data_IF_670827789355
#
_entry.id   IF_670827789355
#
_cell.length_a   1.000
_cell.length_b   1.000
_cell.length_c   1.000
_cell.angle_alpha   90.00
_cell.angle_beta   90.00
_cell.angle_gamma   90.00
#
_symmetry.space_group_name_H-M   'P 1'
#
loop_
_entity.id
_entity.type
_entity.pdbx_description
1 polymer ?
#
# COMPACT_ATOMS: atom_id res chain seq x y z
N UNK A 1 40.86 18.87 -23.13
CA UNK A 1 40.46 18.79 -21.62
C UNK A 1 39.11 19.41 -21.15
N UNK A 2 38.62 20.46 -21.78
CA UNK A 2 37.04 21.07 -21.85
C UNK A 2 35.94 20.58 -21.61
N UNK A 3 35.90 19.17 -22.94
CA UNK A 3 35.16 18.56 -23.44
C UNK A 3 35.25 17.64 -22.36
N UNK A 4 36.16 16.72 -22.00
CA UNK A 4 35.98 16.03 -20.86
C UNK A 4 35.66 16.47 -19.37
N UNK A 5 35.45 17.76 -19.34
CA UNK A 5 35.27 18.07 -18.09
C UNK A 5 33.40 18.14 -18.11
N UNK A 6 33.26 18.97 -19.21
CA UNK A 6 31.41 18.55 -19.25
C UNK A 6 30.93 17.41 -19.53
N UNK A 7 31.76 16.56 -20.19
CA UNK A 7 30.73 14.71 -19.80
C UNK A 7 30.95 14.23 -18.77
N UNK A 8 32.09 14.97 -18.13
CA UNK A 8 31.99 14.61 -16.52
C UNK A 8 30.79 15.27 -15.61
N UNK A 9 30.50 16.48 -15.51
CA UNK A 9 29.34 17.25 -14.93
C UNK A 9 27.96 16.30 -15.63
N UNK A 10 27.63 16.18 -16.87
CA UNK A 10 26.88 15.61 -17.46
C UNK A 10 26.59 14.47 -16.72
N UNK A 11 27.48 13.08 -16.56
CA UNK A 11 27.43 12.09 -15.93
C UNK A 11 27.06 11.96 -14.37
N UNK A 12 27.77 13.38 -13.61
CA UNK A 12 27.10 13.76 -12.42
C UNK A 12 25.43 13.80 -12.46
N UNK A 13 25.14 14.91 -13.49
CA UNK A 13 23.76 15.23 -13.27
C UNK A 13 23.16 13.79 -13.81
N UNK A 14 23.34 12.84 -14.35
CA UNK A 14 22.33 11.60 -14.44
C UNK A 14 23.01 10.47 -13.43
N UNK A 15 23.49 10.50 -12.55
CA UNK A 15 23.50 10.28 -11.42
C UNK A 15 22.69 10.58 -10.04
N UNK A 16 21.90 11.48 -10.34
CA UNK A 16 20.97 11.76 -9.62
C UNK A 16 19.96 10.65 -9.68
N UNK A 17 20.42 9.43 -9.26
CA UNK A 17 18.97 8.61 -8.59
C UNK A 17 17.86 9.42 -8.32
N UNK A 18 16.91 8.88 -9.30
CA UNK A 18 15.82 9.71 -8.71
C UNK A 18 16.09 9.26 -7.77
N UNK A 19 15.60 10.26 -6.57
CA UNK A 19 14.57 10.40 -5.17
C UNK A 19 13.44 9.82 -5.96
N UNK A 20 13.16 9.35 -6.43
CA UNK A 20 11.78 8.46 -6.92
C UNK A 20 11.28 8.00 -5.49
N UNK A 21 10.80 8.75 -4.74
CA UNK A 21 9.13 8.28 -4.08
C UNK A 21 9.87 6.73 -3.13
N UNK A 22 10.81 6.58 -2.00
CA UNK A 22 10.46 5.92 -1.02
C UNK A 22 9.21 5.70 -0.97
N UNK A 23 8.49 4.85 -1.09
CA UNK A 23 6.96 4.33 -0.45
C UNK A 23 7.04 4.71 0.91
N UNK A 24 6.97 5.52 1.32
CA UNK A 24 7.46 6.27 2.69
C UNK A 24 5.75 5.42 3.31
N UNK A 25 5.71 4.45 4.19
CA UNK A 25 4.67 4.07 4.94
C UNK A 25 3.71 5.10 5.55
N UNK A 26 4.14 6.37 6.18
CA UNK A 26 4.05 6.97 6.62
C UNK A 26 3.51 8.50 6.00
N UNK A 27 3.47 8.01 4.14
CA UNK A 27 2.69 9.00 3.21
C UNK A 27 1.78 8.59 3.00
N UNK A 28 0.60 9.24 3.41
CA UNK A 28 -1.19 8.95 2.92
C UNK A 28 -1.15 10.00 1.63
N UNK A 29 -1.61 9.42 0.54
CA UNK A 29 -1.95 10.02 -1.17
C UNK A 29 -3.10 9.46 -1.03
N UNK A 30 -3.50 10.55 -2.29
CA UNK A 30 -5.29 10.56 -2.72
C UNK A 30 -6.38 10.73 -1.49
N UNK A 31 -6.00 11.37 -0.25
CA UNK A 31 -7.32 11.65 0.61
C UNK A 31 -8.04 12.46 -0.56
N UNK A 32 -9.46 11.50 -0.76
CA UNK A 32 -10.20 12.83 -1.50
C UNK A 32 -11.25 13.55 -0.45
N UNK A 33 -11.49 15.21 -0.32
CA UNK A 33 -12.01 15.67 0.51
C UNK A 33 -13.73 16.43 -0.12
N UNK A 34 -14.28 16.29 0.08
CA UNK A 34 -15.68 17.12 -0.75
C UNK A 34 -15.35 18.77 -0.71
N UNK A 35 -15.30 19.65 -1.15
CA UNK A 35 -15.62 21.00 -1.17
C UNK A 35 -17.10 21.12 -1.13
N UNK A 36 -17.55 21.30 0.25
CA UNK A 36 -18.52 22.13 0.15
C UNK A 36 -18.56 23.72 0.37
N UNK A 37 -19.90 24.07 -0.44
CA UNK A 37 -19.92 25.66 -0.02
C UNK A 37 -19.76 25.76 1.24
N UNK A 38 -19.07 26.77 1.88
CA UNK A 38 -18.67 27.56 2.97
C UNK A 38 -17.54 26.96 3.92
N UNK A 39 -17.13 25.64 3.88
CA UNK A 39 -15.62 25.49 4.40
C UNK A 39 -14.66 26.02 3.98
N UNK A 40 -14.11 26.54 5.13
CA UNK A 40 -13.01 26.52 4.78
C UNK A 40 -11.93 26.06 4.66
N UNK A 41 -10.78 26.50 3.48
CA UNK A 41 -9.42 25.28 3.38
C UNK A 41 -8.87 25.17 4.81
N UNK A 42 -8.73 25.44 5.71
CA UNK A 42 -8.20 25.42 6.99
C UNK A 42 -8.98 23.65 7.45
N UNK A 43 -10.43 24.09 7.75
CA UNK A 43 -11.35 23.11 8.33
C UNK A 43 -11.14 21.93 6.84
N UNK A 44 -10.48 22.27 5.94
CA UNK A 44 -10.64 20.63 4.78
C UNK A 44 -9.45 20.15 5.53
N UNK A 45 -8.27 21.01 5.57
CA UNK A 45 -7.20 20.19 5.71
C UNK A 45 -7.58 19.58 6.65
N UNK A 46 -7.79 20.04 7.93
CA UNK A 46 -8.16 19.76 9.41
C UNK A 46 -8.90 18.39 9.03
N UNK A 47 -9.66 18.07 8.21
CA UNK A 47 -10.70 16.68 8.13
C UNK A 47 -9.67 15.68 6.63
N UNK A 48 -8.87 16.73 5.82
CA UNK A 48 -8.05 15.56 5.29
C UNK A 48 -6.49 14.57 6.12
N UNK A 49 -6.52 15.77 7.87
CA UNK A 49 -5.61 15.07 8.24
C UNK A 49 -6.07 13.84 8.99
N UNK A 50 -7.10 14.21 9.91
CA UNK A 50 -7.92 13.37 10.69
C UNK A 50 -8.44 11.60 9.68
N UNK A 51 -8.55 12.07 8.49
CA UNK A 51 -8.33 10.62 7.70
C UNK A 51 -7.21 9.97 7.03
N UNK A 52 -6.23 10.83 7.07
CA UNK A 52 -5.63 10.46 6.29
C UNK A 52 -4.64 9.57 7.38
N UNK A 53 -4.72 10.17 9.00
CA UNK A 53 -4.15 9.62 10.23
C UNK A 53 -4.99 7.83 10.40
N UNK A 54 -6.19 8.23 9.82
CA UNK A 54 -6.65 7.00 10.23
C UNK A 54 -6.57 5.64 9.29
N UNK A 55 -6.46 6.30 8.06
CA UNK A 55 -5.67 5.64 7.19
C UNK A 55 -4.44 4.92 7.19
N UNK A 56 -3.37 5.67 7.92
CA UNK A 56 -2.34 5.37 8.66
C UNK A 56 -2.39 4.34 9.30
N UNK A 57 -3.39 4.62 10.20
CA UNK A 57 -3.37 3.25 11.69
C UNK A 57 -4.02 2.54 11.19
N UNK A 58 -4.97 2.69 10.16
CA UNK A 58 -5.67 0.99 10.24
C UNK A 58 -4.90 0.50 9.22
N UNK A 59 -3.46 0.93 8.07
CA UNK A 59 -2.69 -0.01 8.05
C UNK A 59 -1.49 -0.77 8.25
N UNK A 60 -0.55 -0.21 9.37
CA UNK A 60 -0.08 -0.54 10.09
C UNK A 60 -0.42 -0.94 11.77
N UNK A 61 -1.00 -0.89 11.80
CA UNK A 61 -1.52 -1.30 13.20
C UNK A 61 -2.96 -2.45 13.37
N UNK A 62 -2.97 -3.22 14.44
CA UNK A 62 -4.14 -3.96 14.28
C UNK A 62 -5.36 -3.74 14.81
N UNK A 63 -6.19 -4.29 13.90
CA UNK A 63 -7.52 -3.18 14.87
C UNK A 63 -7.97 -2.70 15.83
N UNK A 64 -7.78 -3.78 16.54
CA UNK A 64 -7.74 -3.70 18.04
C UNK A 64 -6.97 -1.98 18.41
N UNK A 65 -5.79 -2.03 18.24
CA UNK A 65 -4.93 -0.61 18.43
C UNK A 65 -5.35 0.31 17.69
N UNK A 66 -5.79 0.13 16.56
CA UNK A 66 -6.26 1.68 15.82
C UNK A 66 -7.29 1.73 15.84
N UNK A 67 -8.55 1.30 16.51
CA UNK A 67 -9.67 1.65 17.57
C UNK A 67 -9.23 2.42 18.69
N UNK A 68 -8.58 2.19 19.31
CA UNK A 68 -8.16 2.53 20.61
C UNK A 68 -7.24 4.66 20.20
N UNK A 69 -6.64 3.91 18.83
CA UNK A 69 -6.23 5.94 18.47
C UNK A 69 -7.38 6.23 17.76
N UNK A 70 -8.01 6.17 17.23
CA UNK A 70 -9.06 7.17 16.70
C UNK A 70 -9.77 8.12 17.47
N UNK A 71 -9.70 7.67 19.30
CA UNK A 71 -9.96 8.59 20.14
C UNK A 71 -8.85 10.03 20.72
N UNK A 72 -7.44 9.96 19.50
CA UNK A 72 -6.83 11.00 19.90
C UNK A 72 -7.71 12.49 19.71
N UNK A 73 -7.12 13.26 20.29
CA UNK A 73 -7.92 14.83 20.05
C UNK A 73 -6.63 14.98 18.85
N UNK A 74 -7.62 15.96 17.86
CA UNK A 74 -7.27 16.71 17.16
C UNK A 74 -6.09 17.05 17.00
N UNK A 75 -5.51 17.72 17.86
CA UNK A 75 -4.32 18.80 18.51
C UNK A 75 -3.18 18.06 18.19
N UNK A 76 -3.34 16.84 18.95
CA UNK A 76 -2.34 15.44 19.25
C UNK A 76 -2.23 15.45 17.71
N UNK A 77 -2.94 14.55 17.00
CA UNK A 77 -2.84 14.27 15.15
C UNK A 77 -2.16 15.12 14.59
N UNK A 78 -2.38 16.48 14.30
CA UNK A 78 -1.75 17.51 13.73
C UNK A 78 -0.17 17.77 13.90
N UNK A 79 0.18 17.21 15.37
CA UNK A 79 1.43 17.75 15.57
C UNK A 79 2.08 16.25 15.05
N UNK A 80 1.24 15.11 14.74
CA UNK A 80 2.34 14.13 14.26
C UNK A 80 2.46 14.19 12.47
N UNK A 81 1.93 15.50 11.95
CA UNK A 81 2.38 16.05 10.54
C UNK A 81 3.18 16.48 10.38
N UNK A 82 4.34 16.09 9.63
CA UNK A 82 5.71 16.76 8.95
C UNK A 82 4.75 17.65 7.77
N UNK A 83 4.15 17.11 6.77
CA UNK A 83 3.74 18.35 5.91
C UNK A 83 2.41 17.80 5.21
N UNK A 84 2.13 18.65 4.36
CA UNK A 84 1.29 18.33 3.43
C UNK A 84 0.47 18.87 2.07
N UNK A 85 0.26 17.96 1.20
CA UNK A 85 0.16 18.66 -0.08
C UNK A 85 -1.27 18.60 -0.44
N UNK A 86 -1.41 19.98 -1.58
CA UNK A 86 -3.22 20.12 -1.80
C UNK A 86 -3.15 20.15 -3.50
N UNK A 87 -3.48 19.21 -4.04
CA UNK A 87 -4.03 19.52 -5.61
C UNK A 87 -5.06 19.27 -5.93
N UNK A 88 -5.74 20.02 -6.59
CA UNK A 88 -6.74 20.31 -6.85
C UNK A 88 -7.40 19.10 -8.45
N UNK A 89 -8.26 18.41 -7.82
CA UNK A 89 -8.34 17.70 -9.06
C UNK A 89 -9.69 18.01 -9.41
N UNK A 90 -9.58 18.64 -10.67
CA UNK A 90 -11.18 18.98 -11.25
C UNK A 90 -11.69 17.65 -12.11
N UNK A 91 -12.49 16.85 -11.73
CA UNK A 91 -13.17 15.64 -12.15
C UNK A 91 -14.10 16.19 -13.10
N UNK A 92 -13.79 16.55 -14.35
CA UNK A 92 -14.60 16.62 -15.20
C UNK A 92 -16.07 15.86 -15.60
N UNK A 93 -16.30 14.94 -15.21
CA UNK A 93 -16.55 14.27 -14.84
C UNK A 93 -18.04 13.90 -13.63
N UNK A 94 -18.08 14.35 -12.55
CA UNK A 94 -18.90 14.41 -11.63
C UNK A 94 -19.05 16.30 -11.43
N UNK A 95 -19.93 17.05 -11.12
CA UNK A 95 -20.09 18.27 -10.70
C UNK A 95 -19.61 18.49 -9.48
N UNK A 96 -18.95 17.60 -8.74
CA UNK A 96 -18.29 17.84 -7.37
C UNK A 96 -16.77 17.91 -7.05
N UNK A 97 -16.91 19.56 -6.42
CA UNK A 97 -15.44 19.98 -6.12
C UNK A 97 -14.84 18.73 -5.48
N UNK A 98 -13.91 18.32 -5.83
CA UNK A 98 -12.67 17.29 -5.04
C UNK A 98 -11.86 17.70 -5.16
N UNK A 99 -11.17 17.92 -3.60
CA UNK A 99 -9.64 18.44 -3.10
C UNK A 99 -9.22 17.43 -2.87
N UNK A 100 -7.89 16.89 -3.54
CA UNK A 100 -6.66 15.54 -3.43
C UNK A 100 -6.09 16.14 -2.42
N UNK A 101 -5.89 15.29 -1.31
CA UNK A 101 -4.55 15.95 -0.01
C UNK A 101 -3.65 14.27 -0.44
N UNK A 102 -2.39 15.20 0.00
CA UNK A 102 -1.52 14.13 0.18
C UNK A 102 -0.49 14.36 1.71
N UNK A 103 -0.34 13.65 2.83
CA UNK A 103 -0.10 14.28 3.91
C UNK A 103 1.37 12.95 4.56
N UNK A 104 2.40 13.49 4.80
CA UNK A 104 3.09 12.80 4.95
C UNK A 104 2.84 13.03 7.07
N UNK A 105 2.88 12.06 7.45
CA UNK A 105 3.40 11.66 9.17
C UNK A 105 4.77 12.02 9.82
N UNK A 106 5.38 11.95 10.56
CA UNK A 106 6.87 12.35 11.09
C UNK A 106 7.02 10.80 11.62
N UNK A 107 7.45 10.36 10.94
CA UNK A 107 7.73 8.80 11.64
C UNK A 107 8.13 8.79 12.97
N UNK A 108 9.54 9.56 13.21
CA UNK A 108 9.91 9.53 14.63
C UNK A 108 8.73 9.51 16.11
N UNK A 109 7.84 10.79 15.33
CA UNK A 109 6.68 11.07 16.29
C UNK A 109 5.48 9.99 16.31
N UNK A 110 5.44 9.35 15.70
CA UNK A 110 4.64 7.52 15.31
C UNK A 110 5.04 6.90 16.20
N UNK A 111 6.42 6.99 15.56
CA UNK A 111 6.80 5.71 16.69
C UNK A 111 6.77 5.65 18.44
N UNK A 112 7.17 6.97 18.44
CA UNK A 112 7.42 7.57 20.08
C UNK A 112 5.66 7.54 20.30
N UNK A 113 4.56 7.76 19.74
CA UNK A 113 2.90 7.32 20.30
C UNK A 113 3.08 6.28 20.53
N UNK A 114 3.46 5.14 18.73
CA UNK A 114 3.15 3.91 19.68
C UNK A 114 4.00 3.31 20.79
N UNK A 115 5.26 3.72 21.09
CA UNK A 115 6.02 2.92 22.20
C UNK A 115 5.58 3.40 23.14
N UNK A 116 5.30 4.91 23.56
CA UNK A 116 4.80 5.21 24.92
C UNK A 116 3.38 4.46 25.15
N UNK A 117 2.71 4.04 24.61
CA UNK A 117 1.17 3.42 24.44
C UNK A 117 1.60 2.13 24.64
N UNK A 118 2.69 1.23 24.63
CA UNK A 118 2.99 -0.21 24.39
C UNK A 118 1.90 -0.72 22.84
N UNK A 119 1.79 -0.07 22.61
CA UNK A 119 1.40 -0.47 20.76
C UNK A 119 2.19 -0.97 19.87
N UNK A 120 1.76 -2.33 19.27
CA UNK A 120 2.41 -3.17 18.37
C UNK A 120 1.93 -2.69 16.99
N UNK A 121 3.26 -2.64 16.26
CA UNK A 121 2.95 -2.15 14.46
C UNK A 121 4.12 -3.05 14.07
N UNK A 122 4.00 -2.58 12.33
CA UNK A 122 4.25 -3.15 11.77
C UNK A 122 4.85 -1.91 10.54
N UNK A 123 5.74 -2.03 10.19
CA UNK A 123 6.38 -0.53 9.80
C UNK A 123 7.40 -1.12 8.44
N UNK A 124 6.80 -2.12 7.74
CA UNK A 124 7.63 -3.30 7.13
C UNK A 124 7.24 -2.91 5.65
N UNK A 125 7.78 -2.28 4.91
CA UNK A 125 7.27 -2.21 3.16
C UNK A 125 7.72 -3.00 2.35
N UNK A 126 7.17 -3.26 1.26
CA UNK A 126 7.96 -3.91 -0.07
C UNK A 126 8.15 -5.58 0.67
N UNK A 127 7.04 -6.03 1.34
CA UNK A 127 7.32 -7.89 1.54
C UNK A 127 7.11 -8.26 0.60
N UNK A 128 7.11 -8.81 -0.45
CA UNK A 128 6.34 -9.43 -1.99
C UNK A 128 6.31 -10.91 -1.47
N UNK A 129 4.94 -11.34 -1.77
CA UNK A 129 4.62 -12.67 -1.13
C UNK A 129 4.09 -13.52 -2.06
N UNK A 130 4.84 -14.31 -3.00
CA UNK A 130 4.52 -14.77 -4.00
C UNK A 130 3.36 -16.11 -3.64
N UNK A 131 2.05 -15.81 -3.85
CA UNK A 131 0.72 -16.82 -3.99
C UNK A 131 0.21 -17.32 -4.76
N UNK A 132 0.44 -18.82 -4.74
CA UNK A 132 -0.43 -19.26 -6.28
C UNK A 132 -1.61 -20.21 -5.45
N UNK A 133 -2.83 -19.71 -5.43
CA UNK A 133 -3.71 -19.99 -5.53
C UNK A 133 -4.72 -21.29 -5.87
N UNK A 134 -4.70 -22.04 -5.24
CA UNK A 134 -4.65 -23.59 -6.50
C UNK A 134 -6.48 -24.23 -5.67
N UNK A 135 -7.28 -24.76 -6.63
CA UNK A 135 -8.65 -24.60 -6.32
C UNK A 135 -8.94 -25.74 -6.99
N UNK A 136 -9.57 -26.61 -5.65
CA UNK A 136 -9.47 -28.33 -5.97
C UNK A 136 -11.08 -28.30 -5.71
N UNK A 137 -11.98 -28.88 -6.57
CA UNK A 137 -12.97 -29.54 -6.80
C UNK A 137 -13.39 -30.63 -7.36
N UNK A 138 -13.79 -31.30 -6.97
CA UNK A 138 -14.58 -32.66 -7.67
C UNK A 138 -13.67 -33.64 -8.08
N UNK A 139 -12.39 -33.51 -7.44
CA UNK A 139 -10.74 -34.02 -7.65
C UNK A 139 -10.51 -33.41 -8.98
N UNK A 140 -10.91 -32.10 -9.26
CA UNK A 140 -10.21 -31.44 -10.27
C UNK A 140 -9.04 -30.35 -9.92
N UNK A 141 -8.31 -29.86 -10.15
CA UNK A 141 -7.16 -28.55 -9.68
C UNK A 141 -7.48 -27.91 -10.99
N UNK A 142 -7.55 -26.51 -10.21
CA UNK A 142 -7.82 -25.32 -11.21
C UNK A 142 -6.87 -23.75 -10.59
N UNK A 143 -5.98 -23.70 -11.65
CA UNK A 143 -4.74 -23.08 -10.57
C UNK A 143 -4.77 -21.59 -11.64
N UNK A 144 -5.00 -21.30 -12.75
CA UNK A 144 -5.11 -20.07 -13.32
C UNK A 144 -6.62 -20.12 -13.96
N UNK A 145 -7.51 -20.99 -14.91
CA UNK A 145 -8.56 -20.96 -15.20
C UNK A 145 -9.29 -21.44 -14.42
N UNK A 146 -10.70 -20.84 -14.52
CA UNK A 146 -11.77 -21.76 -13.28
C UNK A 146 -11.10 -21.63 -11.71
N UNK A 147 -10.86 -20.53 -11.67
CA UNK A 147 -10.19 -20.45 -10.34
C UNK A 147 -10.66 -18.78 -9.92
N UNK A 148 -11.60 -18.91 -9.04
CA UNK A 148 -12.19 -17.38 -8.56
C UNK A 148 -10.96 -16.62 -7.51
N UNK A 149 -10.09 -17.86 -7.41
CA UNK A 149 -9.42 -17.11 -5.94
C UNK A 149 -8.42 -16.13 -7.09
N UNK A 150 -7.97 -16.76 -7.87
CA UNK A 150 -6.79 -16.18 -8.65
C UNK A 150 -7.33 -15.28 -9.66
N UNK A 151 -8.71 -15.21 -10.39
CA UNK A 151 -9.55 -14.33 -10.54
C UNK A 151 -9.54 -12.72 -9.86
N UNK A 152 -9.92 -13.12 -8.59
CA UNK A 152 -10.36 -11.95 -7.84
C UNK A 152 -9.13 -11.57 -6.92
N UNK A 153 -7.84 -12.06 -6.81
CA UNK A 153 -7.20 -11.52 -6.08
C UNK A 153 -6.16 -10.06 -6.31
N UNK A 154 -6.39 -9.80 -7.46
CA UNK A 154 -5.95 -8.63 -7.83
C UNK A 154 -7.03 -6.65 -7.32
N UNK A 155 -8.11 -7.82 -7.00
CA UNK A 155 -9.04 -6.35 -6.67
C UNK A 155 -8.86 -5.27 -5.81
N UNK A 156 -8.27 -6.06 -4.43
CA UNK A 156 -7.97 -5.38 -3.39
C UNK A 156 -6.90 -4.96 -2.50
N UNK A 157 -5.55 -4.64 -3.36
CA UNK A 157 -4.24 -4.24 -2.49
C UNK A 157 -3.78 -3.31 -2.77
N UNK A 158 -4.14 -2.06 -3.70
CA UNK A 158 -3.08 -0.97 -3.34
C UNK A 158 -2.87 -0.39 -1.97
N UNK A 159 -2.90 -0.66 -1.14
CA UNK A 159 -2.78 -0.58 0.07
C UNK A 159 -2.04 -0.54 1.34
N UNK A 160 -1.50 -2.17 1.04
CA UNK A 160 -1.28 -3.02 2.11
C UNK A 160 0.38 -3.25 2.12
N UNK A 161 0.59 -3.71 3.69
CA UNK A 161 2.16 -3.75 3.64
C UNK A 161 2.93 -4.75 2.94
N UNK A 162 1.81 -5.68 2.41
CA UNK A 162 2.08 -7.11 1.47
C UNK A 162 1.70 -6.74 0.12
N UNK A 163 2.42 -6.75 -0.67
CA UNK A 163 2.41 -7.33 -2.23
C UNK A 163 2.60 -8.57 -2.48
N UNK A 164 1.42 -8.76 -2.77
CA UNK A 164 0.81 -10.53 -3.11
C UNK A 164 0.97 -10.36 -4.59
N UNK A 165 2.32 -11.57 -4.99
CA UNK A 165 2.11 -11.81 -6.67
C UNK A 165 2.25 -12.93 -7.15
N UNK A 166 0.76 -12.54 -8.18
CA UNK A 166 0.30 -14.03 -8.23
C UNK A 166 1.03 -14.30 -9.25
N UNK A 167 2.03 -15.49 -9.95
CA UNK A 167 2.24 -16.15 -10.79
C UNK A 167 1.66 -16.15 -12.37
N UNK A 168 2.43 -15.64 -13.07
CA UNK A 168 1.68 -15.92 -14.63
C UNK A 168 1.93 -17.46 -14.84
N UNK A 169 0.29 -17.36 -15.59
CA UNK A 169 0.30 -18.75 -16.52
C UNK A 169 1.47 -19.41 -16.66
N UNK A 170 2.19 -20.53 -16.66
CA UNK A 170 3.27 -20.93 -16.93
C UNK A 170 2.84 -22.56 -16.67
N UNK A 171 3.27 -22.74 -18.26
CA UNK A 171 2.95 -24.76 -18.21
C UNK A 171 3.56 -25.41 -17.46
N UNK A 172 5.02 -25.01 -16.92
CA UNK A 172 5.98 -25.72 -15.87
C UNK A 172 5.14 -25.80 -14.91
N UNK A 173 4.34 -24.80 -14.10
CA UNK A 173 3.63 -24.78 -13.08
C UNK A 173 2.42 -25.48 -13.16
N UNK A 174 1.69 -25.76 -14.39
CA UNK A 174 0.68 -26.39 -14.92
C UNK A 174 1.26 -27.93 -14.65
N UNK A 175 2.24 -28.25 -15.36
CA UNK A 175 2.86 -29.62 -15.24
C UNK A 175 2.95 -30.38 -13.87
N UNK A 176 3.89 -29.51 -13.43
CA UNK A 176 4.13 -30.35 -11.99
C UNK A 176 3.05 -30.17 -10.96
N UNK A 177 1.80 -28.99 -11.07
CA UNK A 177 0.82 -29.55 -10.25
C UNK A 177 -0.11 -31.12 -11.03
N UNK A 178 0.03 -31.00 -12.11
CA UNK A 178 -0.42 -32.23 -12.80
C UNK A 178 0.22 -33.87 -12.30
N UNK A 179 1.56 -34.08 -12.18
CA UNK A 179 2.03 -34.75 -12.02
C UNK A 179 2.05 -34.97 -10.56
N UNK A 180 1.55 -33.92 -9.19
CA UNK A 180 1.30 -34.05 -8.12
C UNK A 180 0.20 -33.68 -7.54
N UNK A 181 -0.77 -34.27 -8.35
CA UNK A 181 -2.17 -34.38 -8.47
C UNK A 181 -2.71 -35.40 -7.18
N UNK A 182 -2.41 -36.42 -7.26
CA UNK A 182 -3.01 -37.18 -5.65
C UNK A 182 -2.39 -36.59 -4.78
N UNK A 183 -1.49 -36.07 -4.63
CA UNK A 183 -0.58 -35.67 -3.23
C UNK A 183 -1.38 -34.37 -2.70
N UNK A 184 -1.59 -33.58 -3.83
CA UNK A 184 -2.27 -32.09 -3.11
C UNK A 184 -3.98 -32.31 -3.02
N UNK A 185 -4.40 -33.27 -4.26
CA UNK A 185 -5.64 -33.67 -3.50
C UNK A 185 -5.98 -34.57 -1.79
N UNK A 186 -5.04 -35.06 -1.44
CA UNK A 186 -4.12 -35.37 -0.23
C UNK A 186 -4.25 -34.35 0.42
N UNK A 187 -4.04 -33.25 0.08
CA UNK A 187 -3.12 -31.83 1.10
C UNK A 187 -1.69 -32.12 1.14
N UNK A 188 -0.90 -32.81 0.84
CA UNK A 188 0.16 -33.41 1.06
C UNK A 188 1.66 -32.17 -0.19
N UNK A 189 1.53 -30.77 0.79
CA UNK A 189 1.92 -29.76 -0.49
C UNK A 189 3.38 -30.15 -0.23
N UNK A 190 4.06 -30.91 0.50
CA UNK A 190 5.33 -30.63 0.15
C UNK A 190 6.28 -31.32 -0.90
N UNK A 191 5.27 -31.78 -1.80
CA UNK A 191 5.79 -32.58 -2.96
C UNK A 191 5.98 -31.11 -3.75
N UNK A 192 5.33 -30.05 -4.03
CA UNK A 192 5.41 -28.83 -4.84
C UNK A 192 6.96 -28.36 -4.72
N UNK A 193 7.57 -28.32 -3.43
CA UNK A 193 8.67 -27.64 -2.88
C UNK A 193 9.98 -28.22 -3.75
N UNK A 194 9.73 -29.78 -3.65
CA UNK A 194 11.27 -30.58 -4.64
C UNK A 194 11.73 -30.52 -5.95
#
# INVERSE_FOLDING_TARGET
MKIFKLIFILIVFFKTETVLSENNLFNVNNIKIEKKDKISNSDLTNQAIKKGFTQLISRILLEEDSRNLLNLDFDSIKQLVSYYQISNTVDKKKEEDLVNFSITFDTKKIHNLFYKRGILYSDILDKELYVLPIFITNQEINVFNNNLFYDNWNEFFENDLIEFILPIENIEIIKNINNNKNSLIDLNIDTLFK
#
